data_IF_926887376567
#
_entry.id   IF_926887376567
#
_cell.length_a   1.000
_cell.length_b   1.000
_cell.length_c   1.000
_cell.angle_alpha   90.00
_cell.angle_beta   90.00
_cell.angle_gamma   90.00
#
_symmetry.space_group_name_H-M   'P 1'
#
loop_
_entity.id
_entity.type
_entity.pdbx_description
1 polymer ?
#
# COMPACT_ATOMS: atom_id res chain seq x y z
N UNK A 1 -12.57 5.19 -5.88
CA UNK A 1 -11.17 4.40 -5.19
C UNK A 1 -11.77 3.81 -4.34
N UNK A 2 -12.38 4.30 -2.93
CA UNK A 2 -12.59 4.25 -1.90
C UNK A 2 -13.38 3.14 -1.20
N UNK A 3 -13.56 2.21 -2.43
CA UNK A 3 -14.52 0.97 -2.48
C UNK A 3 -14.09 0.28 -2.74
N UNK A 4 -13.03 -0.07 -3.44
CA UNK A 4 -11.68 -1.08 -3.83
C UNK A 4 -10.56 -1.35 -3.53
N UNK A 5 -10.21 -0.54 -2.23
CA UNK A 5 -9.10 -0.69 -1.75
C UNK A 5 -9.23 -1.83 -0.11
N UNK A 6 -8.28 -2.87 -0.52
CA UNK A 6 -8.00 -3.77 0.47
C UNK A 6 -7.70 -2.75 1.64
N UNK A 7 -8.54 -2.61 2.82
CA UNK A 7 -7.90 -1.88 3.63
C UNK A 7 -6.76 -2.05 4.57
N UNK A 8 -6.83 -3.81 5.19
CA UNK A 8 -5.69 -4.62 5.81
C UNK A 8 -4.16 -4.76 5.17
N UNK A 9 -4.52 -4.82 4.07
CA UNK A 9 -3.18 -4.74 3.15
C UNK A 9 -2.80 -3.56 2.82
N UNK A 10 -3.22 -2.05 2.64
CA UNK A 10 -3.01 -1.29 2.46
C UNK A 10 -2.44 -0.64 4.41
N UNK A 11 -3.15 -1.22 5.39
CA UNK A 11 -1.95 -1.05 6.44
C UNK A 11 -0.66 -2.52 7.03
N UNK A 12 -0.72 -3.36 6.40
CA UNK A 12 0.20 -3.95 6.36
C UNK A 12 1.34 -3.25 5.38
N UNK A 13 1.40 -3.00 4.34
CA UNK A 13 2.52 -2.27 3.43
C UNK A 13 2.80 -0.79 4.18
N UNK A 14 1.89 -0.02 4.99
CA UNK A 14 1.99 1.12 5.03
C UNK A 14 3.08 0.74 6.45
N UNK A 15 2.41 -0.07 7.30
CA UNK A 15 3.34 -0.88 8.59
C UNK A 15 5.13 -1.49 7.92
N UNK A 16 5.04 -1.74 7.01
CA UNK A 16 6.00 -2.27 6.32
C UNK A 16 7.24 -1.31 5.69
N UNK A 17 6.36 0.06 5.35
CA UNK A 17 7.25 1.55 5.71
C UNK A 17 7.64 1.94 6.61
N UNK A 18 7.27 1.63 7.34
CA UNK A 18 7.37 2.17 9.42
C UNK A 18 6.08 3.49 9.07
N UNK A 19 5.04 3.64 8.33
CA UNK A 19 4.30 5.11 8.53
C UNK A 19 3.47 4.72 9.72
N UNK A 20 4.02 6.03 10.43
CA UNK A 20 3.40 5.91 12.09
C UNK A 20 1.48 6.44 11.81
N UNK A 21 1.14 6.97 10.99
CA UNK A 21 -0.06 7.65 10.63
C UNK A 21 -1.71 6.90 10.26
N UNK A 22 -0.99 5.72 10.02
CA UNK A 22 -2.28 5.07 9.08
C UNK A 22 -3.22 4.90 10.17
N UNK A 23 -4.96 5.08 9.82
CA UNK A 23 -5.94 4.92 10.34
C UNK A 23 -6.22 3.50 10.47
N UNK A 24 -6.53 2.97 12.00
CA UNK A 24 -6.28 1.53 12.05
C UNK A 24 -7.82 1.38 11.20
N UNK A 25 -9.18 1.74 11.03
CA UNK A 25 -10.40 1.52 11.17
C UNK A 25 -10.82 2.22 10.08
N UNK A 26 -11.78 1.57 8.93
CA UNK A 26 -12.75 2.05 8.40
C UNK A 26 -13.94 2.72 8.79
N UNK A 27 -13.96 3.73 8.97
CA UNK A 27 -14.95 4.49 10.25
C UNK A 27 -16.27 4.38 9.24
N UNK A 28 -17.16 3.93 9.70
CA UNK A 28 -19.01 4.11 9.14
C UNK A 28 -18.99 5.76 8.95
N UNK A 29 -19.43 5.89 7.94
CA UNK A 29 -19.78 7.00 7.78
C UNK A 29 -18.31 8.33 7.07
N UNK A 30 -17.09 7.54 6.64
CA UNK A 30 -15.62 8.46 6.76
C UNK A 30 -16.19 8.98 5.48
N UNK A 31 -17.12 9.09 4.12
CA UNK A 31 -17.40 10.24 3.38
C UNK A 31 -17.44 11.50 3.69
N UNK A 32 -17.68 11.84 5.11
CA UNK A 32 -17.87 12.96 5.52
C UNK A 32 -16.67 13.52 6.73
N UNK A 33 -15.83 12.53 6.79
CA UNK A 33 -14.61 12.60 7.70
C UNK A 33 -13.97 13.00 6.93
N UNK A 34 -13.23 14.34 6.39
CA UNK A 34 -12.29 15.04 6.05
C UNK A 34 -11.08 14.69 6.29
N UNK A 35 -10.78 14.37 7.71
CA UNK A 35 -9.65 14.33 8.27
C UNK A 35 -9.10 12.95 7.68
N UNK A 36 -9.81 11.84 7.60
CA UNK A 36 -9.70 10.48 7.89
C UNK A 36 -9.94 10.10 6.01
N UNK A 37 -9.71 11.35 5.07
CA UNK A 37 -9.90 10.98 3.91
C UNK A 37 -8.78 11.44 3.37
N UNK A 38 -8.63 12.60 4.37
CA UNK A 38 -6.54 13.51 3.66
C UNK A 38 -5.56 12.45 3.96
N UNK A 39 -5.94 11.91 5.30
CA UNK A 39 -4.68 10.77 5.75
C UNK A 39 -5.14 10.01 5.08
N UNK A 40 -5.79 9.14 4.08
CA UNK A 40 -5.96 7.98 3.47
C UNK A 40 -5.03 8.57 1.93
N UNK A 41 -5.85 9.82 1.28
CA UNK A 41 -5.17 10.25 0.37
C UNK A 41 -3.81 10.71 0.11
N UNK A 42 -2.94 11.01 1.38
CA UNK A 42 -1.44 10.87 1.98
C UNK A 42 -0.96 9.52 0.94
N UNK A 43 -1.29 8.48 1.99
CA UNK A 43 -0.61 7.29 2.26
C UNK A 43 -1.23 6.21 0.19
N UNK A 44 -2.14 6.54 -0.03
CA UNK A 44 -2.40 6.11 -1.37
C UNK A 44 -1.63 6.55 -2.41
N UNK A 45 -1.81 7.92 -2.73
CA UNK A 45 -1.28 9.27 -3.55
C UNK A 45 -0.13 9.94 -3.56
N UNK A 46 0.26 9.89 -2.22
CA UNK A 46 1.48 10.66 -2.23
C UNK A 46 2.93 10.06 -1.63
N UNK A 47 2.96 9.02 -1.51
CA UNK A 47 3.62 7.89 -0.88
C UNK A 47 4.28 7.15 -2.37
N UNK A 48 5.65 7.13 -2.21
CA UNK A 48 5.93 6.39 -3.80
C UNK A 48 7.23 5.40 -2.75
N UNK A 49 7.02 3.92 -3.27
CA UNK A 49 8.68 3.41 -2.94
C UNK A 49 9.38 3.66 -4.47
N UNK A 50 10.74 3.90 -3.92
CA UNK A 50 11.77 4.54 -5.25
C UNK A 50 12.25 2.88 -5.33
N UNK A 51 12.62 1.96 -4.49
CA UNK A 51 13.84 0.99 -4.30
C UNK A 51 13.02 -0.45 -3.27
N UNK A 52 12.80 -0.87 -3.78
CA UNK A 52 12.37 -2.42 -2.74
C UNK A 52 12.02 -3.68 -3.66
N UNK A 53 11.27 -4.68 -2.63
CA UNK A 53 10.68 -5.63 -3.31
C UNK A 53 9.28 -5.89 -3.01
N UNK A 54 8.42 -6.49 -3.74
CA UNK A 54 7.13 -6.97 -3.61
C UNK A 54 7.26 -8.51 -3.33
N UNK A 55 7.06 -9.53 -1.88
CA UNK A 55 7.17 -11.22 -2.43
C UNK A 55 5.60 -11.14 -2.27
N UNK A 56 5.51 -12.42 -3.05
CA UNK A 56 4.30 -13.15 -3.07
C UNK A 56 4.52 -14.02 -1.89
N UNK A 57 3.01 -13.94 -1.30
CA UNK A 57 3.05 -14.63 -0.33
C UNK A 57 3.16 -15.88 -0.14
N UNK A 58 2.32 -16.30 -1.16
CA UNK A 58 1.80 -18.03 -1.40
C UNK A 58 3.30 -18.50 -2.27
N UNK A 59 3.93 -18.26 -2.89
CA UNK A 59 5.02 -19.12 -3.78
C UNK A 59 6.49 -18.14 -3.09
N UNK A 60 6.53 -17.25 -2.57
CA UNK A 60 7.84 -16.44 -2.06
C UNK A 60 8.52 -15.93 -3.09
N UNK A 61 8.08 -15.67 -4.38
CA UNK A 61 8.69 -15.31 -5.34
C UNK A 61 8.74 -13.81 -5.04
N UNK A 62 10.00 -13.08 -5.59
CA UNK A 62 10.39 -11.47 -5.28
C UNK A 62 10.36 -11.21 -6.40
N UNK A 63 9.98 -9.86 -6.53
CA UNK A 63 9.37 -8.92 -7.49
C UNK A 63 10.24 -7.29 -7.14
N UNK A 64 11.54 -6.97 -7.87
CA UNK A 64 12.17 -6.21 -7.60
C UNK A 64 11.58 -4.59 -7.89
N UNK A 65 11.45 -3.59 -7.01
CA UNK A 65 10.94 -2.05 -7.96
C UNK A 65 12.24 -1.36 -7.84
N UNK A 66 12.60 -0.56 -8.68
CA UNK A 66 13.86 0.11 -9.22
C UNK A 66 13.00 1.80 -9.86
N UNK A 67 13.76 2.29 -9.48
CA UNK A 67 13.52 3.80 -10.06
C UNK A 67 11.49 3.98 -9.62
N UNK A 68 10.92 3.86 -8.66
CA UNK A 68 9.83 3.30 -8.34
C UNK A 68 8.73 2.70 -9.79
N UNK A 69 9.59 1.72 -10.53
CA UNK A 69 8.50 0.76 -11.19
C UNK A 69 8.68 -1.05 -10.37
N UNK A 70 7.74 -1.21 -10.45
CA UNK A 70 7.64 -2.53 -10.16
C UNK A 70 7.98 -3.45 -11.46
N UNK A 71 9.05 -4.47 -10.93
CA UNK A 71 8.98 -5.73 -12.29
C UNK A 71 8.46 -7.00 -11.70
N UNK A 72 7.15 -7.41 -12.25
CA UNK A 72 6.30 -7.76 -12.35
C UNK A 72 6.80 -9.65 -12.86
N UNK A 73 8.21 -9.52 -14.05
CA UNK A 73 8.53 -10.43 -15.12
C UNK A 73 8.89 -11.80 -13.89
N UNK A 74 8.12 -12.54 -14.23
CA UNK A 74 8.36 -13.66 -13.89
C UNK A 74 10.34 -14.57 -14.57
N UNK A 75 10.99 -14.70 -13.91
CA UNK A 75 12.34 -15.06 -14.53
C UNK A 75 11.69 -16.74 -14.47
N UNK A 76 11.56 -17.27 -15.90
CA UNK A 76 12.06 -18.91 -16.29
C UNK A 76 13.11 -19.40 -15.19
N UNK A 77 13.29 -20.06 -14.44
CA UNK A 77 14.14 -21.18 -13.93
C UNK A 77 14.21 -22.83 -14.06
#
# INVERSE_FOLDING_TARGET
MILKVEWEVLLEAANSLHLIKVPKETIQGYKHDKKFLRKRHHILLEVDMLEGILQCPESGCLFPISHGIPNMLETET
#
